data_IF_330526139587
#
_entry.id   IF_330526139587
#
_cell.length_a   1.000
_cell.length_b   1.000
_cell.length_c   1.000
_cell.angle_alpha   90.00
_cell.angle_beta   90.00
_cell.angle_gamma   90.00
#
_symmetry.space_group_name_H-M   'P 1'
#
loop_
_entity.id
_entity.type
_entity.pdbx_description
1 polymer ?
#
# COMPACT_ATOMS: atom_id res chain seq x y z
N UNK A 1 -31.67 -21.00 52.85
CA UNK A 1 -32.39 -21.18 51.36
C UNK A 1 -31.33 -20.24 50.58
N UNK A 2 -30.38 -21.24 49.89
CA UNK A 2 -29.91 -20.54 48.90
C UNK A 2 -30.04 -20.29 47.87
N UNK A 3 -29.49 -18.95 47.35
CA UNK A 3 -29.64 -18.40 46.04
C UNK A 3 -29.23 -18.87 44.65
N UNK A 4 -30.07 -19.33 43.77
CA UNK A 4 -29.74 -20.10 42.50
C UNK A 4 -28.82 -19.11 41.61
N UNK A 5 -27.37 -19.29 41.60
CA UNK A 5 -27.10 -18.99 40.49
C UNK A 5 -27.17 -18.90 39.27
N UNK A 6 -27.89 -18.62 38.34
CA UNK A 6 -27.57 -18.52 36.75
C UNK A 6 -26.17 -19.05 36.55
N UNK A 7 -26.35 -19.97 36.06
CA UNK A 7 -24.93 -19.83 35.12
C UNK A 7 -25.11 -19.45 34.07
N UNK A 8 -24.61 -17.75 33.47
CA UNK A 8 -24.12 -17.86 32.30
C UNK A 8 -23.48 -18.69 31.23
N UNK A 9 -24.14 -18.43 30.35
CA UNK A 9 -23.66 -20.01 29.33
C UNK A 9 -22.44 -19.03 28.49
N UNK A 10 -21.51 -20.20 28.67
CA UNK A 10 -20.01 -19.73 28.21
C UNK A 10 -20.43 -20.03 26.69
N UNK A 11 -20.34 -18.84 25.94
CA UNK A 11 -20.42 -19.26 24.39
C UNK A 11 -19.99 -18.34 23.59
N UNK A 12 -18.62 -17.74 22.77
CA UNK A 12 -17.94 -18.51 22.38
C UNK A 12 -16.54 -17.34 22.09
N UNK A 13 -15.18 -18.03 22.26
CA UNK A 13 -14.02 -17.43 21.63
C UNK A 13 -14.12 -16.74 20.65
N UNK A 14 -14.15 -15.01 20.62
CA UNK A 14 -13.84 -14.31 19.16
C UNK A 14 -13.08 -14.55 18.98
N UNK A 15 -12.48 -15.50 18.06
CA UNK A 15 -11.31 -15.53 17.42
C UNK A 15 -11.55 -14.31 16.06
N UNK A 16 -10.58 -13.74 16.31
CA UNK A 16 -10.77 -12.21 15.15
C UNK A 16 -11.04 -13.10 14.11
N UNK A 17 -11.65 -12.12 13.42
CA UNK A 17 -12.16 -12.35 11.89
C UNK A 17 -10.53 -12.77 10.88
N UNK A 18 -10.57 -13.41 10.01
CA UNK A 18 -9.51 -14.08 9.41
C UNK A 18 -9.00 -12.73 8.63
N UNK A 19 -7.53 -12.05 8.94
CA UNK A 19 -6.86 -10.87 7.97
C UNK A 19 -6.17 -11.09 7.14
N UNK A 20 -6.54 -10.51 5.96
CA UNK A 20 -5.42 -10.50 4.90
C UNK A 20 -4.41 -10.08 4.92
N UNK A 21 -3.30 -10.62 5.11
CA UNK A 21 -2.25 -9.88 5.47
C UNK A 21 -1.58 -9.72 3.68
N UNK A 22 -0.99 -8.00 3.45
CA UNK A 22 -0.87 -7.80 2.26
C UNK A 22 0.59 -8.15 1.88
N UNK A 23 1.10 -8.55 0.93
CA UNK A 23 2.65 -8.75 0.48
C UNK A 23 3.12 -8.48 -0.67
N UNK A 24 3.87 -7.85 -0.76
CA UNK A 24 4.62 -7.07 -1.78
C UNK A 24 5.43 -8.68 -3.23
N UNK A 25 4.56 -8.49 -3.79
CA UNK A 25 5.28 -9.51 -5.41
C UNK A 25 6.29 -9.13 -6.16
N UNK A 26 6.08 -7.71 -6.17
CA UNK A 26 7.22 -6.80 -7.30
C UNK A 26 7.02 -5.38 -6.98
N UNK A 27 8.09 -5.10 -7.48
CA UNK A 27 8.47 -3.24 -6.98
C UNK A 27 8.82 -3.42 -8.52
N UNK A 28 8.54 -2.10 -9.44
CA UNK A 28 9.15 -2.24 -10.34
C UNK A 28 9.12 -0.26 -11.07
N UNK A 29 10.06 0.01 -11.33
CA UNK A 29 9.96 1.54 -12.43
C UNK A 29 9.89 1.48 -13.87
N UNK A 30 9.42 2.01 -14.65
CA UNK A 30 8.66 1.68 -16.14
C UNK A 30 10.26 2.51 -16.40
N UNK A 31 10.58 3.50 -15.92
CA UNK A 31 12.03 4.43 -16.56
C UNK A 31 13.47 4.31 -15.83
N UNK A 32 13.10 3.47 -14.58
CA UNK A 32 14.20 3.22 -13.86
C UNK A 32 14.55 1.59 -13.83
N UNK A 33 15.82 0.75 -14.75
CA UNK A 33 15.83 -0.30 -14.44
C UNK A 33 16.65 -0.53 -13.18
N UNK A 34 16.36 -1.32 -12.07
CA UNK A 34 17.03 -1.70 -10.47
C UNK A 34 18.54 -2.29 -11.61
N UNK A 35 19.90 -2.23 -11.19
CA UNK A 35 19.90 -0.94 -9.61
C UNK A 35 20.37 0.03 -10.39
N UNK A 36 19.85 1.14 -11.35
CA UNK A 36 20.38 1.84 -12.02
C UNK A 36 19.67 2.83 -11.15
N UNK A 37 20.44 4.19 -10.63
CA UNK A 37 19.74 5.65 -10.04
C UNK A 37 19.49 6.32 -11.29
N UNK A 38 18.54 7.45 -11.05
CA UNK A 38 18.18 8.52 -11.62
C UNK A 38 19.63 9.03 -12.46
N UNK A 39 19.27 9.80 -13.57
CA UNK A 39 20.15 10.88 -14.13
C UNK A 39 20.52 12.17 -13.15
N UNK A 40 19.58 12.51 -12.41
CA UNK A 40 19.63 13.60 -11.52
C UNK A 40 19.45 13.07 -10.15
N UNK A 41 20.17 13.27 -9.24
CA UNK A 41 20.18 13.17 -7.69
C UNK A 41 20.12 13.66 -6.91
N UNK A 42 19.94 15.01 -7.62
CA UNK A 42 19.69 16.49 -6.64
C UNK A 42 18.46 16.87 -6.77
N UNK A 43 17.28 16.43 -7.98
CA UNK A 43 16.37 16.79 -8.30
C UNK A 43 15.68 15.38 -9.15
N UNK A 44 14.70 14.57 -8.76
CA UNK A 44 14.33 13.68 -9.12
C UNK A 44 12.76 13.28 -8.85
N UNK A 45 12.19 13.17 -10.15
CA UNK A 45 10.85 12.34 -10.33
C UNK A 45 11.45 11.09 -10.95
N UNK A 46 10.62 10.09 -9.78
CA UNK A 46 10.60 8.59 -10.47
C UNK A 46 9.52 7.84 -10.50
N UNK A 47 8.45 7.49 -11.61
CA UNK A 47 7.19 6.58 -11.38
C UNK A 47 7.48 5.07 -10.99
N UNK A 48 7.10 4.43 -10.05
CA UNK A 48 6.69 3.00 -9.93
C UNK A 48 5.49 2.24 -9.66
N UNK A 49 5.89 1.13 -9.88
CA UNK A 49 4.59 -0.14 -9.85
C UNK A 49 5.01 -0.88 -9.22
N UNK A 50 4.16 -1.41 -8.00
CA UNK A 50 4.21 -2.21 -7.39
C UNK A 50 2.82 -3.12 -7.26
N UNK A 51 3.19 -4.06 -7.57
CA UNK A 51 1.95 -5.53 -7.19
C UNK A 51 1.73 -6.18 -6.02
N UNK A 52 0.91 -6.12 -5.14
CA UNK A 52 0.36 -6.02 -4.07
C UNK A 52 -0.67 -7.11 -3.99
N UNK A 53 -0.62 -8.02 -3.45
CA UNK A 53 -1.32 -9.28 -3.39
C UNK A 53 -1.58 -9.87 -1.94
N UNK A 54 -2.54 -10.97 -1.56
CA UNK A 54 -2.91 -11.81 -0.32
C UNK A 54 -1.63 -12.47 -0.04
N UNK A 55 -0.83 -12.76 1.02
CA UNK A 55 0.28 -13.58 1.24
C UNK A 55 0.30 -15.25 0.59
N UNK A 56 -1.09 -15.42 1.01
CA UNK A 56 -1.26 -16.90 0.54
C UNK A 56 -1.62 -17.23 -0.82
N UNK A 57 -1.38 -16.17 -1.91
CA UNK A 57 -1.80 -16.74 -3.39
C UNK A 57 0.00 -15.63 -3.98
N UNK A 58 -0.60 -15.84 -5.35
CA UNK A 58 1.11 -15.42 -6.47
C UNK A 58 0.46 -14.15 -7.04
N UNK A 59 -0.69 -14.17 -7.25
CA UNK A 59 -1.49 -13.02 -7.75
C UNK A 59 -1.60 -11.60 -6.86
N UNK A 60 -1.98 -10.52 -7.52
CA UNK A 60 -1.99 -9.44 -6.72
C UNK A 60 -2.73 -8.32 -7.53
N UNK A 61 -3.26 -6.95 -7.21
CA UNK A 61 -3.23 -6.00 -8.22
C UNK A 61 -1.73 -4.77 -8.24
N UNK A 62 -2.16 -3.74 -9.48
CA UNK A 62 -1.18 -2.93 -9.39
C UNK A 62 -1.75 -1.73 -8.62
N UNK A 63 -0.12 -1.21 -8.00
CA UNK A 63 -0.52 0.15 -7.23
C UNK A 63 0.32 1.04 -8.05
N UNK A 64 0.46 2.45 -8.54
CA UNK A 64 0.87 3.33 -8.63
C UNK A 64 1.57 4.14 -7.65
N UNK A 65 2.87 4.95 -7.47
CA UNK A 65 2.87 5.91 -6.78
C UNK A 65 4.47 6.60 -7.57
N UNK A 66 5.07 7.64 -6.84
CA UNK A 66 5.80 8.16 -7.54
C UNK A 66 6.75 8.59 -6.63
N UNK A 67 8.71 8.62 -6.38
CA UNK A 67 9.50 8.58 -5.39
C UNK A 67 9.97 10.07 -6.21
N UNK A 68 9.81 10.67 -4.94
CA UNK A 68 10.51 12.50 -6.02
C UNK A 68 11.32 12.89 -3.93
N UNK A 69 12.28 13.49 -4.63
CA UNK A 69 12.72 14.50 -3.63
C UNK A 69 12.06 15.99 -3.19
N UNK A 70 12.78 16.63 -2.39
CA UNK A 70 11.88 17.80 -1.73
C UNK A 70 12.66 18.72 -2.88
N UNK A 71 13.53 18.76 -3.25
CA UNK A 71 14.36 19.56 -4.38
C UNK A 71 13.29 19.49 -5.91
N UNK A 72 12.54 18.62 -6.27
CA UNK A 72 11.76 18.21 -7.08
C UNK A 72 10.60 19.07 -7.01
N UNK A 73 9.93 18.73 -5.92
CA UNK A 73 8.59 19.83 -5.49
C UNK A 73 8.81 20.96 -5.46
N UNK A 74 10.11 21.82 -4.86
CA UNK A 74 10.46 23.05 -5.20
C UNK A 74 10.39 23.51 -6.21
N UNK A 75 10.97 23.26 -7.48
CA UNK A 75 11.43 23.20 -8.71
C UNK A 75 9.86 23.45 -9.57
N UNK A 76 9.25 22.75 -9.33
CA UNK A 76 7.83 22.71 -9.82
C UNK A 76 6.91 22.69 -9.11
N UNK A 77 6.43 23.91 -8.48
CA UNK A 77 5.84 24.29 -7.29
C UNK A 77 4.29 24.11 -8.02
N UNK A 78 3.63 22.87 -7.50
CA UNK A 78 1.70 22.52 -7.68
C UNK A 78 1.03 22.68 -6.69
N UNK A 79 -0.01 23.37 -6.30
CA UNK A 79 -0.86 23.23 -5.88
C UNK A 79 -1.79 21.92 -6.24
N UNK A 80 -1.01 20.57 -5.29
CA UNK A 80 -1.38 19.35 -5.54
C UNK A 80 -1.77 18.50 -4.03
N UNK A 81 -2.85 17.69 -4.09
CA UNK A 81 -2.97 16.74 -3.38
C UNK A 81 -1.88 15.34 -3.37
N UNK A 82 -1.32 15.35 -2.46
CA UNK A 82 0.19 14.23 -1.91
C UNK A 82 -0.10 12.99 -2.37
N UNK A 83 -1.43 12.67 -2.48
CA UNK A 83 -1.59 11.27 -2.84
C UNK A 83 -0.60 10.35 -4.05
N UNK A 84 -0.29 8.89 -3.87
CA UNK A 84 0.78 8.89 -4.51
C UNK A 84 1.84 9.23 -4.50
N UNK A 85 2.49 9.91 -3.89
CA UNK A 85 3.99 9.94 -3.81
C UNK A 85 4.33 10.02 -2.59
N UNK A 86 6.05 9.18 -3.26
CA UNK A 86 6.98 8.91 -2.04
C UNK A 86 7.83 10.32 -1.53
N UNK A 87 8.09 10.89 -0.78
CA UNK A 87 8.65 11.85 -1.00
C UNK A 87 10.04 11.62 0.28
N UNK A 88 11.71 11.00 -0.80
CA UNK A 88 12.57 10.97 0.02
C UNK A 88 13.54 11.72 -0.33
N UNK A 89 14.72 12.02 0.83
CA UNK A 89 15.83 13.02 0.81
C UNK A 89 16.71 12.78 -0.63
N UNK A 90 17.13 11.20 -0.48
CA UNK A 90 18.21 10.62 -1.24
C UNK A 90 17.58 8.89 -1.99
N UNK A 91 17.98 9.02 -3.16
CA UNK A 91 17.56 7.82 -3.47
C UNK A 91 18.18 7.11 -3.19
N UNK A 92 17.04 5.85 -3.16
CA UNK A 92 17.75 3.99 -2.81
C UNK A 92 16.44 3.33 -3.06
N UNK A 93 16.69 2.44 -3.62
CA UNK A 93 15.86 1.00 -4.50
C UNK A 93 15.58 0.49 -3.10
N UNK A 94 15.83 0.39 -1.80
CA UNK A 94 15.90 -0.67 -0.81
C UNK A 94 15.13 0.50 0.33
N UNK A 95 15.39 1.51 0.41
CA UNK A 95 14.69 2.77 1.07
C UNK A 95 13.01 2.76 0.55
N UNK A 96 12.59 2.45 -1.25
CA UNK A 96 11.39 2.51 -1.54
C UNK A 96 10.27 1.23 -1.04
N UNK A 97 11.52 0.20 -1.65
CA UNK A 97 10.81 -1.28 -0.82
C UNK A 97 10.32 -1.41 0.17
N UNK A 98 11.34 -0.84 1.36
CA UNK A 98 11.12 -0.74 2.58
C UNK A 98 9.88 0.05 3.02
N UNK A 99 9.85 1.41 2.59
CA UNK A 99 8.82 2.21 2.72
C UNK A 99 7.61 1.52 2.61
N UNK A 100 7.58 1.00 1.44
CA UNK A 100 6.12 -0.04 0.65
C UNK A 100 6.13 -1.10 1.49
N UNK A 101 6.82 -1.76 2.16
CA UNK A 101 6.49 -3.17 3.21
C UNK A 101 6.23 -2.54 4.44
N UNK A 102 6.68 -1.50 4.61
CA UNK A 102 6.18 -0.84 6.15
C UNK A 102 4.72 0.25 5.74
N UNK A 103 4.31 0.41 4.98
CA UNK A 103 2.46 0.35 4.43
C UNK A 103 2.11 -0.74 4.16
N UNK A 104 2.27 -1.80 4.28
CA UNK A 104 1.76 -3.34 4.04
C UNK A 104 1.34 -3.38 5.09
N UNK A 105 2.46 -3.46 6.50
CA UNK A 105 2.16 -3.48 7.83
C UNK A 105 1.03 -2.90 8.28
N UNK A 106 0.55 -1.92 8.05
CA UNK A 106 -0.52 -1.21 8.59
C UNK A 106 -1.85 -1.42 8.10
N UNK A 107 -1.74 -2.03 6.84
CA UNK A 107 -2.65 -2.43 5.71
C UNK A 107 -3.69 -3.58 5.80
N UNK A 108 -3.39 -4.03 6.72
CA UNK A 108 -4.27 -5.61 7.29
C UNK A 108 -5.58 -5.43 7.31
N UNK A 109 -6.24 -6.13 6.77
CA UNK A 109 -8.04 -6.09 6.58
C UNK A 109 -8.84 -7.12 6.70
N UNK A 110 -10.57 -7.32 7.13
CA UNK A 110 -10.51 -8.55 7.10
C UNK A 110 -11.01 -9.05 5.06
N UNK A 111 -10.85 -8.16 4.26
CA UNK A 111 -10.95 -8.62 3.01
C UNK A 111 -9.98 -7.90 2.33
N UNK A 112 -9.53 -8.70 0.77
CA UNK A 112 -8.87 -8.39 -0.09
C UNK A 112 -9.33 -6.58 -0.31
N UNK A 113 -10.45 -6.39 -0.63
CA UNK A 113 -11.02 -5.41 -1.30
C UNK A 113 -10.65 -4.16 -0.46
N UNK A 114 -10.76 -4.74 1.14
CA UNK A 114 -10.50 -3.09 2.21
C UNK A 114 -9.16 -3.21 2.35
N UNK A 115 -8.36 -4.05 1.88
CA UNK A 115 -6.58 -3.95 2.10
C UNK A 115 -6.39 -3.16 0.72
N UNK A 116 -6.84 -3.18 -0.58
CA UNK A 116 -6.87 -2.82 -1.49
C UNK A 116 -7.44 -1.08 -1.62
N UNK A 117 -8.31 -0.43 -0.31
CA UNK A 117 -9.18 0.54 -0.29
C UNK A 117 -8.04 1.38 0.72
N UNK A 118 -7.50 0.86 1.20
CA UNK A 118 -6.87 1.09 2.42
C UNK A 118 -5.62 1.53 1.97
N UNK A 119 -4.77 0.71 0.90
CA UNK A 119 -3.11 1.30 0.26
C UNK A 119 -3.92 2.81 -0.46
N UNK A 120 -5.27 2.58 -1.19
CA UNK A 120 -5.81 3.33 -2.04
C UNK A 120 -5.65 4.80 -1.60
N UNK A 121 -5.16 5.20 -0.23
CA UNK A 121 -5.92 6.36 0.36
C UNK A 121 -3.84 7.06 -0.06
N UNK A 122 -3.06 6.22 0.23
CA UNK A 122 -1.88 6.28 -0.16
C UNK A 122 -1.22 6.18 -1.59
N UNK A 123 -1.46 5.38 -2.30
CA UNK A 123 -0.96 4.84 -3.26
C UNK A 123 -1.86 4.99 -4.63
N UNK A 124 -1.95 4.84 -5.54
CA UNK A 124 -2.74 4.83 -6.80
C UNK A 124 -3.31 3.55 -7.28
N UNK A 125 -4.30 2.92 -7.21
CA UNK A 125 -4.80 1.78 -7.45
C UNK A 125 -5.15 1.66 -8.85
N UNK A 126 -4.82 0.86 -9.46
CA UNK A 126 -5.54 0.66 -10.84
C UNK A 126 -6.94 0.15 -11.44
N UNK A 127 -8.06 0.43 -9.91
CA UNK A 127 -9.14 0.24 -10.21
C UNK A 127 -9.40 1.08 -9.44
N UNK A 128 -8.82 1.68 -9.32
CA UNK A 128 -9.66 3.45 -8.87
C UNK A 128 -10.80 4.18 -9.27
N UNK A 129 -11.94 4.54 -8.76
CA UNK A 129 -13.05 4.83 -9.12
C UNK A 129 -13.69 3.67 -10.45
N UNK A 130 -13.19 2.22 -10.31
CA UNK A 130 -13.82 1.21 -11.09
C UNK A 130 -15.41 1.68 -11.54
N UNK A 131 -15.97 1.94 -12.49
CA UNK A 131 -17.67 1.14 -12.01
C UNK A 131 -17.68 0.29 -12.97
N UNK A 132 -18.42 -0.71 -12.50
CA UNK A 132 -18.75 -1.99 -13.52
C UNK A 132 -19.84 -1.49 -14.42
N UNK A 133 -19.58 -1.93 -15.87
CA UNK A 133 -20.48 -1.73 -16.72
C UNK A 133 -21.45 -2.49 -16.93
N UNK A 134 -22.47 -2.14 -15.90
CA UNK A 134 -23.63 -3.36 -16.68
C UNK A 134 -24.31 -3.45 -17.93
N UNK A 135 -23.41 -4.65 -18.62
CA UNK A 135 -24.45 -5.06 -19.54
C UNK A 135 -25.53 -5.82 -19.59
#
# INVERSE_FOLDING_TARGET
MLMGLRQRPLSSSLEDPPMVIPKLKSLTSPDLAAPALPNDLEEFSVPFEAIIGPSSISGGDLFSFTVVNPAFLLSSPRTTWGRGLLILPEFSWSTVQFSVERLLTLAMRPSWSDVANELNKTLCWEFDNYQQVKL
#
